data_IF_623872127424
#
_entry.id   IF_623872127424
#
_cell.length_a   1.000
_cell.length_b   1.000
_cell.length_c   1.000
_cell.angle_alpha   90.00
_cell.angle_beta   90.00
_cell.angle_gamma   90.00
#
_symmetry.space_group_name_H-M   'P 1'
#
loop_
_entity.id
_entity.type
_entity.pdbx_description
1 polymer ?
#
# COMPACT_ATOMS: atom_id res chain seq x y z
N UNK A 1 70.01 -31.96 16.78
CA UNK A 1 69.59 -30.70 16.65
C UNK A 1 68.81 -30.64 15.12
N UNK A 2 69.10 -30.44 14.01
CA UNK A 2 68.38 -29.93 13.08
C UNK A 2 67.26 -30.46 12.66
N UNK A 3 66.67 -31.78 13.26
CA UNK A 3 65.32 -31.98 13.00
C UNK A 3 64.64 -31.39 13.87
N UNK A 4 64.82 -30.78 14.98
CA UNK A 4 64.13 -30.17 16.04
C UNK A 4 63.86 -29.01 15.56
N UNK A 5 64.39 -28.31 15.07
CA UNK A 5 64.42 -26.84 14.49
C UNK A 5 63.22 -27.39 13.31
N UNK A 6 63.15 -27.83 12.08
CA UNK A 6 62.37 -28.73 11.24
C UNK A 6 60.96 -28.63 11.77
N UNK A 7 61.06 -29.13 12.74
CA UNK A 7 59.31 -29.95 13.29
C UNK A 7 58.54 -28.51 14.05
N UNK A 8 59.58 -27.57 14.67
CA UNK A 8 59.40 -26.51 15.03
C UNK A 8 58.85 -25.63 13.84
N UNK A 9 59.53 -25.63 12.77
CA UNK A 9 59.25 -24.27 12.08
C UNK A 9 57.97 -24.63 11.36
N UNK A 10 57.78 -26.18 11.37
CA UNK A 10 56.53 -26.66 10.63
C UNK A 10 55.42 -26.46 11.49
N UNK A 11 55.24 -26.18 12.84
CA UNK A 11 54.49 -26.41 13.62
C UNK A 11 53.90 -24.67 13.61
N UNK A 12 54.99 -23.92 13.93
CA UNK A 12 54.75 -22.11 13.53
C UNK A 12 53.61 -21.99 11.66
N UNK A 13 54.10 -23.16 10.84
CA UNK A 13 53.36 -22.65 9.61
C UNK A 13 51.77 -23.15 9.81
N UNK A 14 51.66 -24.11 10.42
CA UNK A 14 50.28 -24.46 10.69
C UNK A 14 49.28 -23.73 11.44
N UNK A 15 50.20 -22.86 12.39
CA UNK A 15 49.38 -21.69 13.22
C UNK A 15 49.15 -20.57 12.64
N UNK A 16 49.76 -19.86 11.15
CA UNK A 16 49.29 -19.03 10.16
C UNK A 16 47.75 -19.47 9.38
N UNK A 17 47.54 -21.00 9.45
CA UNK A 17 46.84 -21.43 8.58
C UNK A 17 45.41 -21.11 8.63
N UNK A 18 44.87 -20.84 10.52
CA UNK A 18 44.10 -20.48 10.89
C UNK A 18 43.35 -18.89 10.95
N UNK A 19 43.80 -18.44 9.99
CA UNK A 19 43.11 -16.86 10.22
C UNK A 19 42.27 -16.45 8.44
N UNK A 20 41.69 -17.54 7.98
CA UNK A 20 41.18 -17.39 7.08
C UNK A 20 39.47 -16.61 7.21
N UNK A 21 39.25 -16.07 8.26
CA UNK A 21 37.49 -15.65 8.32
C UNK A 21 37.52 -14.58 7.56
N UNK A 22 37.19 -14.68 6.37
CA UNK A 22 36.23 -13.88 5.38
C UNK A 22 35.10 -13.44 5.84
N UNK A 23 34.86 -11.84 6.16
CA UNK A 23 34.08 -11.40 6.84
C UNK A 23 32.65 -11.57 5.65
N UNK A 24 31.61 -12.59 5.91
CA UNK A 24 30.44 -13.40 5.18
C UNK A 24 29.85 -11.51 4.84
N UNK A 25 29.46 -11.30 3.78
CA UNK A 25 28.37 -10.10 3.52
C UNK A 25 27.43 -10.40 3.15
N UNK A 26 26.52 -10.92 3.91
CA UNK A 26 25.08 -10.96 3.97
C UNK A 26 24.38 -10.46 3.03
N UNK A 27 23.56 -10.06 2.19
CA UNK A 27 22.64 -8.75 1.95
C UNK A 27 21.27 -9.73 2.44
N UNK A 28 19.93 -9.42 2.32
CA UNK A 28 18.95 -9.55 2.17
C UNK A 28 18.04 -8.62 1.32
N UNK A 29 17.19 -9.09 0.20
CA UNK A 29 16.21 -8.26 -0.49
C UNK A 29 14.91 -8.23 0.35
N UNK A 30 13.95 -7.21 0.28
CA UNK A 30 12.67 -7.10 0.41
C UNK A 30 11.98 -7.19 -0.89
N UNK A 31 11.97 -8.12 -1.18
CA UNK A 31 10.92 -8.56 -2.55
C UNK A 31 9.48 -7.42 -2.32
N UNK A 32 8.93 -7.43 -1.44
CA UNK A 32 7.43 -6.54 -1.16
C UNK A 32 7.99 -5.09 -1.71
N UNK A 33 8.99 -4.51 -1.00
CA UNK A 33 10.02 -3.20 -1.13
C UNK A 33 9.91 -2.95 -2.66
N UNK A 34 10.66 -3.82 -3.48
CA UNK A 34 11.03 -3.68 -4.15
C UNK A 34 10.23 -3.65 -5.54
N UNK A 35 9.11 -4.54 -5.57
CA UNK A 35 8.00 -4.68 -6.31
C UNK A 35 6.90 -3.01 -6.20
N UNK A 36 6.85 -2.69 -4.90
CA UNK A 36 6.06 -1.41 -4.80
C UNK A 36 7.38 -0.30 -5.26
N UNK A 37 8.54 -0.10 -5.12
CA UNK A 37 9.15 0.69 -5.38
C UNK A 37 9.46 0.86 -6.98
N UNK A 38 8.97 -0.32 -7.90
CA UNK A 38 9.60 -1.26 -8.76
C UNK A 38 8.88 0.55 -10.14
N UNK A 39 9.32 0.88 -11.38
CA UNK A 39 9.03 2.18 -11.99
C UNK A 39 7.83 1.63 -12.49
N UNK A 40 8.13 0.10 -12.65
CA UNK A 40 6.31 -0.43 -13.74
C UNK A 40 5.05 -0.78 -13.15
N UNK A 41 5.26 -0.69 -11.19
CA UNK A 41 4.25 -0.46 -10.49
C UNK A 41 3.83 1.02 -10.64
N UNK A 42 4.99 1.61 -10.57
CA UNK A 42 4.36 3.19 -10.32
C UNK A 42 3.62 3.63 -11.50
N UNK A 43 3.72 3.57 -12.77
CA UNK A 43 3.38 3.67 -13.83
C UNK A 43 1.66 2.95 -13.93
N UNK A 44 2.00 1.96 -13.69
CA UNK A 44 0.66 0.82 -13.72
C UNK A 44 -0.87 1.55 -12.94
N UNK A 45 0.23 1.93 -11.47
CA UNK A 45 -0.52 3.11 -10.46
C UNK A 45 -1.27 3.71 -11.48
N UNK A 46 -0.44 5.08 -11.65
CA UNK A 46 -0.83 6.22 -12.46
C UNK A 46 -1.68 5.80 -13.44
N UNK A 47 -1.48 4.91 -14.76
CA UNK A 47 -2.27 4.63 -15.43
C UNK A 47 -4.22 4.12 -14.93
N UNK A 48 -3.75 3.17 -13.81
CA UNK A 48 -5.34 2.58 -12.92
C UNK A 48 -5.96 4.10 -12.66
N UNK A 49 -4.85 4.88 -11.72
CA UNK A 49 -5.61 6.24 -10.97
C UNK A 49 -6.67 7.12 -12.17
N UNK A 50 -5.71 7.30 -13.29
CA UNK A 50 -6.33 8.16 -14.28
C UNK A 50 -7.47 7.27 -14.97
N UNK A 51 -7.52 6.37 -15.14
CA UNK A 51 -9.14 5.39 -15.63
C UNK A 51 -10.18 5.70 -14.47
N UNK A 52 -9.36 5.11 -13.45
CA UNK A 52 -10.67 5.20 -12.46
C UNK A 52 -10.95 6.42 -11.88
N UNK A 53 -10.18 7.45 -11.35
CA UNK A 53 -10.77 8.82 -11.28
C UNK A 53 -11.75 9.34 -11.29
N UNK A 54 -12.44 9.39 -12.88
CA UNK A 54 -13.68 9.78 -13.00
C UNK A 54 -14.94 8.72 -12.36
N UNK A 55 -14.62 7.69 -12.27
CA UNK A 55 -15.47 7.02 -11.61
C UNK A 55 -15.30 6.92 -10.19
N UNK A 56 -14.54 7.53 -9.49
CA UNK A 56 -14.02 7.75 -7.90
C UNK A 56 -15.18 9.42 -8.00
N UNK A 57 -14.78 10.05 -8.59
CA UNK A 57 -15.27 11.44 -8.86
C UNK A 57 -16.98 11.62 -8.73
N UNK A 58 -17.36 10.38 -9.71
CA UNK A 58 -18.95 10.53 -9.63
C UNK A 58 -19.27 9.77 -8.48
N UNK A 59 -18.61 8.52 -7.88
CA UNK A 59 -19.51 8.18 -6.85
C UNK A 59 -19.51 9.09 -5.21
N UNK A 60 -18.32 10.57 -5.40
CA UNK A 60 -18.39 11.28 -4.08
C UNK A 60 -19.27 11.98 -4.49
N UNK A 61 -19.25 12.12 -5.72
CA UNK A 61 -20.43 13.55 -6.22
C UNK A 61 -21.79 12.72 -5.87
N UNK A 62 -22.65 11.60 -6.16
CA UNK A 62 -22.96 11.15 -5.78
C UNK A 62 -23.99 11.06 -4.53
N UNK A 63 -22.98 10.69 -3.69
CA UNK A 63 -22.65 10.64 -2.56
C UNK A 63 -23.29 12.06 -1.33
N UNK A 64 -22.62 12.75 -1.92
CA UNK A 64 -22.94 14.60 -1.67
C UNK A 64 -24.22 14.61 -1.70
N UNK A 65 -25.04 14.10 -3.15
CA UNK A 65 -26.17 14.08 -2.99
C UNK A 65 -27.10 13.76 -2.22
N UNK A 66 -26.64 12.41 -1.89
CA UNK A 66 -27.82 11.51 -1.52
C UNK A 66 -27.81 12.95 0.01
N UNK A 67 -26.60 12.39 0.83
CA UNK A 67 -26.80 13.14 1.90
C UNK A 67 -27.34 14.88 2.36
N UNK A 68 -27.20 15.83 1.10
CA UNK A 68 -27.87 17.08 0.74
C UNK A 68 -29.79 16.71 0.69
N UNK A 69 -29.95 15.87 0.36
CA UNK A 69 -31.34 15.51 -0.07
C UNK A 69 -31.74 14.77 1.70
N UNK A 70 -31.21 14.21 2.08
CA UNK A 70 -31.55 13.59 3.98
C UNK A 70 -31.26 14.57 4.63
N UNK A 71 -30.45 15.54 4.67
CA UNK A 71 -30.01 17.10 5.21
C UNK A 71 -31.48 17.81 5.08
N UNK A 72 -31.54 18.22 3.97
CA UNK A 72 -33.29 18.94 2.98
C UNK A 72 -34.27 18.54 4.19
N UNK A 73 -34.51 16.85 3.99
CA UNK A 73 -35.81 16.48 4.17
C UNK A 73 -35.35 16.53 6.21
N UNK A 74 -34.87 16.16 6.73
CA UNK A 74 -34.74 16.44 8.31
C UNK A 74 -34.53 17.67 8.66
N UNK A 75 -34.16 19.18 7.82
CA UNK A 75 -34.42 19.90 7.99
C UNK A 75 -35.80 20.51 8.08
N UNK A 76 -36.41 20.77 6.39
CA UNK A 76 -37.64 21.34 6.39
C UNK A 76 -38.77 20.04 6.12
N UNK A 77 -38.52 18.94 6.70
CA UNK A 77 -39.58 17.82 6.89
C UNK A 77 -41.27 18.84 7.01
N UNK A 78 -40.75 19.10 8.51
CA UNK A 78 -41.56 19.76 9.03
C UNK A 78 -42.81 21.12 8.11
N UNK A 79 -41.83 21.69 7.47
CA UNK A 79 -42.74 22.95 6.44
C UNK A 79 -42.97 22.17 4.90
N UNK A 80 -42.40 20.85 4.70
CA UNK A 80 -43.22 20.40 3.63
C UNK A 80 -44.27 20.21 3.31
N UNK A 81 -45.13 19.97 2.38
CA UNK A 81 -45.94 19.68 2.00
C UNK A 81 -46.01 17.60 1.77
N UNK A 82 -46.83 17.18 2.62
CA UNK A 82 -46.82 15.68 2.23
C UNK A 82 -46.64 15.00 0.56
N UNK A 83 -46.43 15.55 -0.18
CA UNK A 83 -46.44 15.46 -1.51
C UNK A 83 -45.24 15.51 -1.67
N UNK A 84 -44.72 16.58 -1.54
CA UNK A 84 -43.00 16.84 -1.21
C UNK A 84 -42.31 16.03 -0.88
N UNK A 85 -42.30 16.11 0.50
CA UNK A 85 -42.37 14.71 1.46
C UNK A 85 -41.94 13.85 1.18
N UNK A 86 -42.83 13.23 0.59
CA UNK A 86 -43.47 11.59 -0.25
C UNK A 86 -42.36 11.80 -1.22
N UNK A 87 -42.68 12.08 -2.36
CA UNK A 87 -41.45 12.43 -3.04
C UNK A 87 -40.13 12.49 -3.38
N UNK A 88 -39.43 13.30 -2.19
CA UNK A 88 -38.11 13.39 -2.00
C UNK A 88 -37.48 12.06 -0.91
N UNK A 89 -38.52 11.77 0.07
CA UNK A 89 -37.81 10.26 0.70
C UNK A 89 -38.03 9.10 -0.36
N UNK A 90 -38.72 9.16 -1.65
CA UNK A 90 -38.68 8.30 -2.54
C UNK A 90 -37.45 8.10 -3.88
N UNK A 91 -36.82 9.40 -4.10
CA UNK A 91 -36.30 10.41 -4.55
C UNK A 91 -34.74 9.81 -3.74
N UNK A 92 -34.36 9.87 -2.51
CA UNK A 92 -33.59 9.55 -1.74
C UNK A 92 -33.20 7.71 -1.25
N UNK A 93 -33.85 7.24 -1.81
CA UNK A 93 -33.98 5.49 -1.62
C UNK A 93 -33.87 5.27 -3.30
N UNK A 94 -34.19 5.88 -3.83
CA UNK A 94 -33.68 5.60 -5.96
C UNK A 94 -32.35 5.74 -5.45
N UNK A 95 -31.80 6.72 -5.22
CA UNK A 95 -30.40 7.73 -5.33
C UNK A 95 -29.77 6.27 -4.67
N UNK A 96 -29.94 5.98 -3.57
CA UNK A 96 -29.07 5.13 -2.69
C UNK A 96 -28.80 3.41 -3.61
N UNK A 97 -29.72 2.86 -4.31
CA UNK A 97 -29.27 2.05 -5.09
C UNK A 97 -28.70 2.08 -5.95
N UNK A 98 -28.33 2.98 -7.10
CA UNK A 98 -27.77 3.61 -7.84
C UNK A 98 -26.35 4.00 -7.64
#
# INVERSE_FOLDING_TARGET
MKKLNLFCLSLVALGWACAAHAELKMGYVNAARLLEEAPQAEQSMNRLKKEFSPREEKIVSSQKTITDREDQLRLNSAVMTEEARRKMERDVVADKRD
#
